data_IF_253007489385
#
_entry.id   IF_253007489385
#
_cell.length_a   1.000
_cell.length_b   1.000
_cell.length_c   1.000
_cell.angle_alpha   90.00
_cell.angle_beta   90.00
_cell.angle_gamma   90.00
#
_symmetry.space_group_name_H-M   'P 1'
#
loop_
_entity.id
_entity.type
_entity.pdbx_description
1 polymer ?
#
# COMPACT_ATOMS: atom_id res chain seq x y z
N UNK A 1 -0.36 -8.97 -24.76
CA UNK A 1 0.47 -7.90 -24.02
C UNK A 1 1.95 -8.59 -24.65
N UNK A 2 3.08 -7.92 -25.08
CA UNK A 2 3.88 -8.97 -24.82
C UNK A 2 5.32 -8.03 -23.29
N UNK A 3 6.50 -9.23 -23.24
CA UNK A 3 7.26 -8.55 -21.67
C UNK A 3 7.34 -7.22 -22.22
N UNK A 4 7.89 -6.59 -23.70
CA UNK A 4 8.04 -4.79 -23.45
C UNK A 4 7.33 -4.24 -23.01
N UNK A 5 5.74 -4.13 -23.25
CA UNK A 5 4.52 -3.75 -23.16
C UNK A 5 4.10 -3.93 -20.95
N UNK A 6 4.20 -5.32 -21.18
CA UNK A 6 4.31 -5.11 -19.93
C UNK A 6 5.30 -4.23 -18.75
N UNK A 7 6.57 -4.82 -18.93
CA UNK A 7 7.38 -3.59 -18.48
C UNK A 7 7.43 -2.25 -18.24
N UNK A 8 6.54 -1.69 -19.32
CA UNK A 8 5.88 -0.27 -19.79
C UNK A 8 4.86 -0.22 -18.32
N UNK A 9 4.23 -0.99 -18.73
CA UNK A 9 3.47 -1.01 -17.48
C UNK A 9 3.40 -1.11 -16.02
N UNK A 10 4.64 -1.92 -15.99
CA UNK A 10 4.92 -1.97 -14.54
C UNK A 10 5.61 -0.68 -13.91
N UNK A 11 6.51 -0.10 -14.89
CA UNK A 11 7.15 1.10 -14.63
C UNK A 11 6.14 2.34 -14.67
N UNK A 12 4.71 2.36 -15.45
CA UNK A 12 4.11 3.10 -15.56
C UNK A 12 3.34 2.95 -14.13
N UNK A 13 2.64 1.75 -13.43
CA UNK A 13 1.95 1.42 -12.04
C UNK A 13 3.08 1.74 -11.40
N UNK A 14 4.55 1.95 -11.05
CA UNK A 14 5.32 2.42 -10.14
C UNK A 14 5.72 3.73 -9.81
N UNK A 15 5.36 4.66 -11.22
CA UNK A 15 5.28 5.58 -10.82
C UNK A 15 4.37 6.46 -10.48
N UNK A 16 2.80 5.79 -10.72
CA UNK A 16 1.40 6.65 -10.12
C UNK A 16 1.84 5.84 -8.76
N UNK A 17 2.14 4.47 -8.05
CA UNK A 17 2.13 4.17 -6.80
C UNK A 17 2.65 5.16 -6.19
N UNK A 18 4.03 5.52 -6.72
CA UNK A 18 5.34 6.40 -5.83
C UNK A 18 4.75 7.77 -6.16
N UNK A 19 3.91 8.73 -7.04
CA UNK A 19 2.90 9.57 -6.92
C UNK A 19 2.30 9.99 -5.86
N UNK A 20 1.40 8.37 -5.33
CA UNK A 20 0.34 8.21 -3.97
C UNK A 20 1.13 7.98 -2.89
N UNK A 21 2.35 7.96 -2.75
CA UNK A 21 2.96 7.47 -1.72
C UNK A 21 3.39 8.74 -1.28
N UNK A 22 3.68 9.94 -2.11
CA UNK A 22 4.09 11.02 -2.14
C UNK A 22 3.03 12.02 -1.39
N UNK A 23 2.05 11.91 -1.72
CA UNK A 23 0.51 12.67 -1.56
C UNK A 23 0.30 12.28 0.22
N UNK A 24 0.23 10.88 0.12
CA UNK A 24 -0.70 10.51 1.40
C UNK A 24 0.40 10.09 2.42
N UNK A 25 1.61 9.96 2.09
CA UNK A 25 2.89 10.20 3.08
C UNK A 25 2.89 8.65 4.03
N UNK A 26 2.97 7.40 3.80
CA UNK A 26 2.53 6.74 4.44
C UNK A 26 3.22 6.18 5.70
N UNK A 27 4.63 6.88 5.84
CA UNK A 27 5.28 6.84 7.15
C UNK A 27 4.48 7.59 8.20
N UNK A 28 4.11 8.69 7.81
CA UNK A 28 3.20 9.75 8.80
C UNK A 28 2.00 9.19 9.13
N UNK A 29 1.06 8.49 8.22
CA UNK A 29 -0.02 7.41 8.68
C UNK A 29 0.39 6.55 9.68
N UNK A 30 1.69 5.98 9.46
CA UNK A 30 1.98 4.64 10.90
C UNK A 30 2.48 5.47 12.05
N UNK A 31 2.97 6.50 11.75
CA UNK A 31 3.27 7.21 12.97
C UNK A 31 2.18 7.80 13.70
N UNK A 32 1.18 8.40 12.83
CA UNK A 32 -0.23 9.14 14.02
C UNK A 32 -0.99 7.33 14.18
N UNK A 33 -0.98 6.57 13.44
CA UNK A 33 -1.65 5.59 14.09
C UNK A 33 -1.18 4.60 15.35
N UNK A 34 -0.04 5.10 15.28
CA UNK A 34 0.56 4.67 16.84
C UNK A 34 0.64 5.46 17.76
N UNK A 35 0.56 6.71 17.47
CA UNK A 35 0.05 7.72 18.34
C UNK A 35 -1.09 7.31 19.03
N UNK A 36 -2.38 7.50 17.99
CA UNK A 36 -3.67 7.08 18.76
C UNK A 36 -3.69 5.78 19.31
N UNK A 37 -3.34 4.37 19.08
CA UNK A 37 -2.97 3.25 19.44
C UNK A 37 -2.18 3.88 21.42
N UNK A 38 -1.53 4.36 21.38
CA UNK A 38 -0.86 4.87 23.07
C UNK A 38 -2.16 5.86 23.38
N UNK A 39 -2.80 6.97 22.67
CA UNK A 39 -4.06 7.47 22.99
C UNK A 39 -4.88 6.20 23.70
N UNK A 40 -5.24 5.42 22.45
CA UNK A 40 -6.14 4.56 23.38
C UNK A 40 -5.69 3.42 24.56
N UNK A 41 -4.45 3.38 24.66
CA UNK A 41 -4.31 2.63 25.85
C UNK A 41 -4.72 3.56 27.34
N UNK A 42 -4.59 4.97 27.16
CA UNK A 42 -5.10 5.58 28.36
C UNK A 42 -6.28 6.12 28.95
N UNK A 43 -7.13 5.61 30.15
CA UNK A 43 -8.26 5.31 30.46
C UNK A 43 -8.72 6.96 30.33
N UNK A 44 -7.99 7.91 30.69
CA UNK A 44 -8.45 9.24 30.42
C UNK A 44 -8.94 9.37 28.83
N UNK A 45 -8.83 8.81 28.34
CA UNK A 45 -9.25 8.99 26.65
C UNK A 45 -10.63 8.68 26.33
N UNK A 46 -10.74 7.48 27.29
CA UNK A 46 -12.54 7.15 27.20
C UNK A 46 -13.28 7.81 28.32
N UNK A 47 -12.90 8.79 28.66
CA UNK A 47 -13.60 9.62 29.32
C UNK A 47 -14.22 10.84 28.43
N UNK A 48 -13.50 10.62 27.85
CA UNK A 48 -14.08 11.82 26.38
C UNK A 48 -14.60 11.32 25.66
N UNK A 49 -16.05 10.70 25.19
CA UNK A 49 -16.89 9.93 24.54
C UNK A 49 -16.43 10.95 23.15
N UNK A 50 -16.85 11.85 23.04
CA UNK A 50 -16.79 12.78 22.10
C UNK A 50 -15.72 12.87 21.08
N UNK A 51 -14.55 12.75 21.70
CA UNK A 51 -12.70 12.86 21.20
C UNK A 51 -13.00 11.82 21.21
N UNK A 52 -13.67 10.85 21.91
CA UNK A 52 -12.81 8.95 21.40
C UNK A 52 -13.30 8.92 19.88
N UNK A 53 -14.67 9.02 19.80
CA UNK A 53 -15.42 9.23 18.38
C UNK A 53 -14.86 9.60 17.55
N UNK A 54 -14.00 10.89 17.41
CA UNK A 54 -13.67 11.49 16.27
C UNK A 54 -12.38 10.77 16.26
N UNK A 55 -11.41 10.50 17.01
CA UNK A 55 -9.96 9.43 17.01
C UNK A 55 -10.37 8.29 16.21
N UNK A 56 -11.63 7.88 16.92
CA UNK A 56 -11.80 6.48 16.42
C UNK A 56 -12.16 6.42 14.58
N UNK A 57 -13.21 7.79 14.35
CA UNK A 57 -13.33 7.96 12.57
C UNK A 57 -11.89 8.38 11.73
N UNK A 58 -11.38 8.85 12.73
CA UNK A 58 -9.54 9.18 12.30
C UNK A 58 -9.09 7.99 12.02
N UNK A 59 -8.56 7.35 13.07
CA UNK A 59 -8.44 6.15 12.31
C UNK A 59 -8.60 5.21 11.79
N UNK A 60 -10.01 5.14 11.68
CA UNK A 60 -10.16 3.73 10.27
C UNK A 60 -10.06 4.64 9.32
N UNK A 61 -10.82 6.09 8.93
CA UNK A 61 -10.16 6.46 7.60
C UNK A 61 -8.59 6.22 7.48
N UNK A 62 -7.56 6.93 7.97
CA UNK A 62 -6.15 6.50 7.84
C UNK A 62 -5.48 5.09 7.66
N UNK A 63 -6.19 4.24 8.80
CA UNK A 63 -6.27 2.81 8.19
C UNK A 63 -6.32 2.49 6.83
N UNK A 64 -7.61 2.14 6.50
CA UNK A 64 -7.99 2.19 4.93
C UNK A 64 -7.32 2.51 4.17
N UNK A 65 -6.77 3.85 4.14
CA UNK A 65 -6.15 4.48 3.01
C UNK A 65 -4.67 3.56 3.01
N UNK A 66 -3.95 3.47 4.07
CA UNK A 66 -2.81 3.23 4.62
C UNK A 66 -2.71 1.74 3.98
N UNK A 67 -3.98 0.64 3.99
CA UNK A 67 -3.80 -0.65 4.04
C UNK A 67 -4.33 -0.83 2.05
N UNK A 68 -5.10 0.48 1.91
CA UNK A 68 -5.06 0.00 0.26
C UNK A 68 -4.19 0.52 -0.35
N UNK A 69 -3.33 1.33 0.22
CA UNK A 69 -1.65 1.78 -0.65
C UNK A 69 -0.94 0.65 -0.62
N UNK A 70 -0.97 -0.13 0.57
CA UNK A 70 0.25 -1.17 1.14
C UNK A 70 -0.11 -2.40 0.06
N UNK A 71 -1.63 -2.73 -0.52
CA UNK A 71 -2.25 -3.63 -1.48
C UNK A 71 -1.32 -3.61 -2.47
N UNK A 72 -1.60 -2.07 -3.23
CA UNK A 72 -1.63 -1.84 -4.21
C UNK A 72 0.36 -1.51 -4.79
N UNK A 73 0.85 -1.06 -3.53
CA UNK A 73 2.04 -1.26 -3.61
C UNK A 73 2.91 -2.61 -3.38
N UNK A 74 2.70 -3.88 -2.54
CA UNK A 74 2.61 -4.98 -2.72
C UNK A 74 2.48 -5.81 -4.25
N UNK A 75 0.91 -5.60 -4.23
CA UNK A 75 0.83 -6.08 -5.09
C UNK A 75 1.70 -6.08 -6.68
N UNK A 76 2.25 -4.40 -6.63
CA UNK A 76 3.25 -4.37 -8.13
C UNK A 76 4.27 -4.81 -7.57
N UNK A 77 5.12 -4.66 -6.33
CA UNK A 77 6.63 -5.42 -6.26
C UNK A 77 6.06 -7.11 -6.62
N UNK A 78 5.04 -7.26 -6.01
CA UNK A 78 5.25 -9.06 -6.43
C UNK A 78 5.23 -9.56 -7.77
N UNK A 79 4.37 -8.44 -8.64
CA UNK A 79 4.34 -8.98 -9.77
C UNK A 79 5.83 -8.12 -10.95
N UNK A 80 5.99 -7.19 -10.17
CA UNK A 80 8.10 -7.17 -10.85
C UNK A 80 8.84 -7.98 -10.86
N UNK A 81 8.79 -8.53 -9.11
CA UNK A 81 9.85 -9.37 -8.89
C UNK A 81 9.21 -10.75 -9.71
N UNK A 82 8.37 -11.10 -9.60
CA UNK A 82 7.77 -12.29 -10.70
C UNK A 82 8.00 -12.27 -11.79
N UNK A 83 8.06 -11.03 -12.84
CA UNK A 83 8.33 -10.67 -14.13
C UNK A 83 10.10 -10.85 -14.14
N UNK A 84 10.77 -10.08 -13.00
CA UNK A 84 12.17 -10.25 -13.44
C UNK A 84 12.32 -11.58 -13.39
N UNK A 85 11.98 -12.28 -12.02
CA UNK A 85 12.55 -13.54 -12.51
C UNK A 85 12.37 -15.17 -13.31
N UNK A 86 11.20 -14.96 -13.96
CA UNK A 86 10.29 -15.31 -15.09
C UNK A 86 11.05 -15.14 -16.18
N UNK A 87 11.41 -13.61 -16.44
CA UNK A 87 12.22 -12.91 -17.87
C UNK A 87 14.11 -13.62 -17.73
N UNK A 88 14.61 -13.52 -16.38
CA UNK A 88 15.79 -14.27 -16.36
C UNK A 88 16.38 -15.59 -16.28
N UNK A 89 14.86 -16.45 -16.16
CA UNK A 89 15.01 -18.04 -16.52
C UNK A 89 14.94 -18.23 -17.65
N UNK A 90 14.11 -17.29 -18.33
CA UNK A 90 13.19 -17.76 -19.90
C UNK A 90 12.25 -18.53 -19.60
N UNK A 91 11.44 -18.48 -18.55
CA UNK A 91 10.39 -18.98 -18.15
C UNK A 91 8.99 -18.60 -19.13
N UNK A 92 9.15 -18.56 -20.30
CA UNK A 92 7.97 -18.14 -21.10
C UNK A 92 6.45 -18.42 -20.83
N UNK A 93 6.41 -19.77 -20.06
CA UNK A 93 4.92 -20.16 -19.43
C UNK A 93 4.78 -19.28 -18.38
N UNK A 94 5.37 -18.87 -17.65
CA UNK A 94 5.19 -17.83 -16.37
C UNK A 94 4.67 -16.06 -16.86
N UNK A 95 5.75 -16.10 -17.71
CA UNK A 95 5.52 -14.56 -18.54
C UNK A 95 4.31 -14.46 -19.46
N UNK A 96 4.10 -15.69 -20.05
CA UNK A 96 2.54 -15.26 -20.77
C UNK A 96 1.05 -15.57 -19.71
N UNK A 97 1.75 -16.24 -18.57
CA UNK A 97 0.61 -16.18 -17.16
C UNK A 97 0.39 -14.72 -16.35
N UNK A 98 1.72 -13.81 -16.58
CA UNK A 98 1.35 -12.63 -16.15
C UNK A 98 0.66 -11.34 -17.20
N UNK A 99 0.85 -11.94 -18.60
CA UNK A 99 0.02 -11.33 -19.20
C UNK A 99 -1.39 -11.32 -19.26
N UNK A 100 -2.12 -12.62 -19.11
CA UNK A 100 -3.63 -13.38 -19.06
C UNK A 100 -4.19 -12.29 -18.03
#
# INVERSE_FOLDING_TARGET
>A
MDNYEFSELLKTLKNKVGNIASIIKPENIKTRLKEIEELENSPSFWSDVKQAGIIGKEKTKITNLLKNYENAFNALNDASELFDLANSENDTETLEALFN
#
